data_IF_819152650820
#
_entry.id   IF_819152650820
#
_cell.length_a   1.000
_cell.length_b   1.000
_cell.length_c   1.000
_cell.angle_alpha   90.00
_cell.angle_beta   90.00
_cell.angle_gamma   90.00
#
_symmetry.space_group_name_H-M   'P 1'
#
loop_
_entity.id
_entity.type
_entity.pdbx_description
1 polymer ?
#
# COMPACT_ATOMS: atom_id res chain seq x y z
N UNK A 1 -1.51 1.36 27.88
CA UNK A 1 -1.82 0.59 26.49
C UNK A 1 -0.61 -0.17 25.42
N UNK A 2 -0.59 -1.37 25.10
CA UNK A 2 0.32 -1.88 24.34
C UNK A 2 -0.37 -0.98 22.78
N UNK A 3 0.27 0.27 22.20
CA UNK A 3 0.08 0.13 21.00
C UNK A 3 0.67 -0.46 19.92
N UNK A 4 -0.24 -1.49 19.15
CA UNK A 4 0.32 -2.42 18.26
C UNK A 4 0.52 -1.39 17.04
N UNK A 5 2.15 -1.66 16.08
CA UNK A 5 1.94 -1.03 15.28
C UNK A 5 1.35 -1.66 13.99
N UNK A 6 0.65 -2.52 13.93
CA UNK A 6 0.11 -3.67 12.80
C UNK A 6 -1.37 -2.85 13.20
N UNK A 7 -2.21 -2.61 14.27
CA UNK A 7 -3.38 -1.94 14.23
C UNK A 7 -3.33 -0.09 13.83
N UNK A 8 -2.34 0.03 14.46
CA UNK A 8 -2.14 1.58 13.47
C UNK A 8 -1.98 1.70 11.98
N UNK A 9 -1.06 0.67 11.67
CA UNK A 9 -0.81 0.46 9.94
C UNK A 9 -1.77 -0.34 9.45
N UNK A 10 -3.27 -1.03 9.84
CA UNK A 10 -4.39 -1.66 8.99
C UNK A 10 -5.50 0.10 9.45
N UNK A 11 -5.05 0.69 10.38
CA UNK A 11 -6.58 1.71 10.17
C UNK A 11 -5.80 2.80 9.55
N UNK A 12 -4.52 3.25 8.77
CA UNK A 12 -4.00 4.21 8.42
C UNK A 12 -4.22 3.44 6.50
N UNK A 13 -4.16 1.88 6.84
CA UNK A 13 -4.61 2.01 5.52
C UNK A 13 -6.36 1.95 5.23
N UNK A 14 -7.11 1.68 6.04
CA UNK A 14 -8.28 2.15 5.95
C UNK A 14 -8.63 3.45 5.33
N UNK A 15 -8.04 4.00 5.23
CA UNK A 15 -7.88 5.67 4.81
C UNK A 15 -6.90 5.70 3.46
N UNK A 16 -6.44 5.19 3.56
CA UNK A 16 -5.24 5.26 2.45
C UNK A 16 -5.72 4.29 0.92
N UNK A 17 -6.28 3.28 1.29
CA UNK A 17 -7.35 2.53 0.48
C UNK A 17 -8.24 3.31 -0.46
N UNK A 18 -8.68 4.02 0.29
CA UNK A 18 -10.17 4.47 -0.39
C UNK A 18 -9.72 5.97 -1.21
N UNK A 19 -8.48 6.44 -0.62
CA UNK A 19 -7.81 7.34 -1.49
C UNK A 19 -6.90 7.03 -2.58
N UNK A 20 -6.04 6.23 -2.30
CA UNK A 20 -5.96 5.60 -3.43
C UNK A 20 -6.92 4.96 -4.65
N UNK A 21 -7.89 4.48 -4.05
CA UNK A 21 -9.14 3.83 -5.10
C UNK A 21 -9.27 5.02 -6.25
N UNK A 22 -9.65 6.35 -5.43
CA UNK A 22 -10.02 7.31 -5.88
C UNK A 22 -9.08 8.02 -7.33
N UNK A 23 -7.98 7.83 -6.62
CA UNK A 23 -6.75 8.30 -7.48
C UNK A 23 -6.58 7.63 -8.75
N UNK A 24 -6.51 6.23 -8.36
CA UNK A 24 -6.74 4.99 -9.77
C UNK A 24 -7.70 5.25 -10.90
N UNK A 25 -8.89 5.50 -10.07
CA UNK A 25 -10.19 5.78 -10.72
C UNK A 25 -9.98 6.87 -11.52
N UNK A 26 -9.54 7.98 -10.77
CA UNK A 26 -9.35 9.57 -11.43
C UNK A 26 -8.37 9.38 -12.54
N UNK A 27 -7.45 8.50 -12.93
CA UNK A 27 -6.50 8.49 -13.54
C UNK A 27 -7.62 7.58 -14.75
N UNK A 28 -8.41 6.29 -14.43
CA UNK A 28 -8.88 5.72 -15.05
C UNK A 28 -9.76 6.36 -16.04
N UNK A 29 -10.40 7.67 -15.46
CA UNK A 29 -11.34 8.36 -16.45
C UNK A 29 -10.73 9.53 -17.27
N UNK A 30 -9.72 9.55 -17.04
CA UNK A 30 -9.17 10.88 -17.76
C UNK A 30 -9.39 10.92 -19.21
N UNK A 31 -9.13 9.32 -19.82
CA UNK A 31 -9.14 9.21 -20.83
C UNK A 31 -7.71 9.17 -21.49
N UNK A 32 -6.65 9.04 -21.05
CA UNK A 32 -5.29 9.49 -20.59
C UNK A 32 -5.06 7.88 -21.21
N UNK A 33 -5.47 7.13 -21.03
CA UNK A 33 -5.11 5.26 -21.34
C UNK A 33 -5.90 5.61 -22.57
N UNK A 34 -5.52 5.67 -23.81
CA UNK A 34 -6.43 5.55 -25.16
C UNK A 34 -6.46 3.63 -25.55
N UNK A 35 -4.95 3.28 -25.16
CA UNK A 35 -5.33 2.04 -25.74
C UNK A 35 -5.48 0.68 -24.40
N UNK A 36 -6.21 -0.49 -25.12
CA UNK A 36 -6.23 -1.26 -23.82
C UNK A 36 -4.79 -2.09 -23.22
N UNK A 37 -3.44 -1.92 -24.16
CA UNK A 37 -1.90 -1.84 -23.72
C UNK A 37 -1.59 -1.01 -22.22
N UNK A 38 -2.02 0.58 -22.59
CA UNK A 38 -1.72 1.42 -21.87
C UNK A 38 -2.82 1.27 -19.95
N UNK A 39 -3.67 0.33 -20.31
CA UNK A 39 -4.85 -0.04 -19.28
C UNK A 39 -4.01 -1.48 -18.16
N UNK A 40 -3.71 -2.02 -19.14
CA UNK A 40 -2.76 -3.11 -18.54
C UNK A 40 -1.56 -2.86 -17.60
N UNK A 41 -0.77 -1.80 -18.34
CA UNK A 41 0.84 -1.62 -18.02
C UNK A 41 0.27 -0.71 -16.84
N UNK A 42 -0.73 0.02 -17.13
CA UNK A 42 -1.02 1.07 -16.02
C UNK A 42 -1.32 0.16 -14.18
N UNK A 43 -3.09 -0.65 -14.38
CA UNK A 43 -2.51 -1.49 -13.83
C UNK A 43 -1.64 -2.78 -13.38
N UNK A 44 -0.69 -2.85 -13.98
CA UNK A 44 0.65 -4.06 -13.56
C UNK A 44 1.42 -3.28 -13.14
N UNK A 45 1.43 -1.81 -12.81
CA UNK A 45 2.33 -1.18 -11.94
C UNK A 45 1.64 -0.70 -10.62
N UNK A 46 0.49 -0.42 -10.95
CA UNK A 46 -0.46 0.38 -9.40
C UNK A 46 -0.51 -0.74 -8.84
N UNK A 47 -0.99 -1.67 -8.52
CA UNK A 47 -1.45 -3.02 -8.24
C UNK A 47 -0.70 -3.31 -7.44
N UNK A 48 0.72 -3.85 -8.09
CA UNK A 48 1.90 -4.29 -7.29
C UNK A 48 2.36 -2.95 -6.03
N UNK A 49 3.04 -1.91 -6.82
CA UNK A 49 3.20 -0.85 -6.31
C UNK A 49 2.10 -0.54 -4.83
N UNK A 50 1.05 -0.69 -5.01
CA UNK A 50 0.13 -0.82 -3.46
C UNK A 50 0.11 -1.70 -3.13
N UNK A 51 0.52 -3.38 -3.37
CA UNK A 51 0.64 -4.58 -2.34
C UNK A 51 1.96 -4.19 -1.64
N UNK A 52 3.30 -3.59 -2.71
CA UNK A 52 4.70 -3.49 -1.96
C UNK A 52 4.62 -2.04 -0.66
N UNK A 53 3.51 -1.33 -0.73
CA UNK A 53 3.62 -0.20 0.23
C UNK A 53 3.01 -1.26 1.40
N UNK A 54 1.52 -1.34 1.08
CA UNK A 54 0.58 -2.29 2.12
C UNK A 54 2.09 -3.10 2.92
N UNK A 55 2.82 -3.95 2.53
CA UNK A 55 3.81 -5.12 2.89
C UNK A 55 4.67 -4.35 4.03
N UNK A 56 5.24 -3.35 3.32
CA UNK A 56 6.89 -2.68 3.92
C UNK A 56 6.01 -2.20 5.15
N UNK A 57 4.97 -1.81 5.82
CA UNK A 57 4.98 -2.12 6.93
C UNK A 57 4.94 -3.17 8.15
N UNK A 58 4.51 -4.31 7.37
CA UNK A 58 4.68 -5.51 8.05
C UNK A 58 6.35 -5.93 8.04
N UNK A 59 7.06 -5.73 7.23
CA UNK A 59 8.28 -5.67 6.96
C UNK A 59 9.11 -4.77 8.20
N UNK A 60 8.43 -3.45 8.18
CA UNK A 60 9.00 -2.77 9.16
C UNK A 60 8.68 -3.11 11.19
N UNK A 61 7.57 -3.56 11.03
CA UNK A 61 7.59 -4.12 12.75
C UNK A 61 8.18 -5.22 12.96
N UNK A 62 8.58 -6.44 11.74
CA UNK A 62 8.89 -7.54 11.43
C UNK A 62 10.37 -7.20 12.19
N UNK A 63 10.80 -5.97 11.50
CA UNK A 63 12.06 -6.13 11.03
C UNK A 63 12.47 -4.85 13.07
N UNK A 64 11.86 -4.49 13.18
CA UNK A 64 11.38 -3.55 14.74
C UNK A 64 11.31 -4.81 16.16
N UNK A 65 10.49 -5.72 15.40
CA UNK A 65 10.79 -7.00 16.76
C UNK A 65 12.20 -7.61 17.04
N UNK A 66 12.69 -7.67 15.22
CA UNK A 66 14.15 -8.66 15.56
C UNK A 66 15.21 -8.05 16.55
N UNK A 67 15.21 -6.36 16.25
CA UNK A 67 15.65 -5.92 17.06
C UNK A 67 15.98 -5.46 18.36
N UNK A 68 14.86 -5.55 19.19
CA UNK A 68 14.48 -5.61 20.05
C UNK A 68 14.69 -7.01 21.04
N UNK A 69 14.19 -8.48 20.35
CA UNK A 69 14.49 -9.70 20.56
C UNK A 69 16.05 -9.93 20.81
N UNK A 70 16.63 -8.88 19.64
CA UNK A 70 18.60 -9.42 19.59
C UNK A 70 19.45 -8.74 20.93
N UNK A 71 18.47 -6.82 21.60
CA UNK A 71 19.03 -6.45 22.54
C UNK A 71 18.93 -7.01 23.93
N UNK A 72 17.52 -8.15 24.35
CA UNK A 72 17.40 -8.87 25.06
C UNK A 72 18.14 -9.75 25.09
#
# INVERSE_FOLDING_TARGET
MKYSFKRLWNTAFLFVGPAWYLLVWMIWSSGQLQTTGDKISFLCIVIPGFLTVYSSGFFIERWHEKKKKARQ
#
